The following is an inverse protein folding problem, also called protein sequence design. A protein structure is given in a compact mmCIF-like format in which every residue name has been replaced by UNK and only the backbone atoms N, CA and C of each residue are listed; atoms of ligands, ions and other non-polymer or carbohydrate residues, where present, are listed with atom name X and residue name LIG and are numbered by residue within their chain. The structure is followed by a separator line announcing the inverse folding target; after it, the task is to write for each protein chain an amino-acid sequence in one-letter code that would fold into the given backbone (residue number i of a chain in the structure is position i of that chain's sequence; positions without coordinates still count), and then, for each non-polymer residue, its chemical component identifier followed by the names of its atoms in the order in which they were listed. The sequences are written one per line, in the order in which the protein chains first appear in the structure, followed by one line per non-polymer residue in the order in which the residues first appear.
data_IF_836714136644
#
_entry.id   IF_836714136644
#
_cell.length_a   1.000
_cell.length_b   1.000
_cell.length_c   1.000
_cell.angle_alpha   90.00
_cell.angle_beta   90.00
_cell.angle_gamma   90.00
#
_symmetry.space_group_name_H-M   'P 1'
#
loop_
_entity.id
_entity.type
_entity.pdbx_description
1 polymer ?
#
# COMPACT_ATOMS: atom_id res chain seq x y z
N UNK A 1 -20.30 0.83 -0.74
CA UNK A 1 -20.17 2.18 -1.13
C UNK A 1 -18.72 2.83 -1.14
N UNK A 2 -18.01 2.19 -0.18
CA UNK A 2 -16.57 2.42 0.25
C UNK A 2 -16.01 1.18 0.44
N UNK A 3 -16.01 0.22 -0.40
CA UNK A 3 -15.45 -0.99 -0.78
C UNK A 3 -15.32 -0.97 -2.49
N UNK A 4 -13.94 -1.10 -2.21
CA UNK A 4 -13.37 -1.19 -4.24
C UNK A 4 -13.53 -2.49 -4.71
N UNK A 5 -14.87 -2.25 -5.74
CA UNK A 5 -14.96 -3.53 -6.82
C UNK A 5 -13.92 -4.48 -6.79
N UNK A 6 -13.14 -3.89 -7.57
CA UNK A 6 -11.93 -4.77 -7.70
C UNK A 6 -10.69 -5.50 -6.84
N UNK A 7 -10.33 -4.64 -5.92
CA UNK A 7 -9.82 -5.24 -5.06
C UNK A 7 -10.19 -6.01 -3.82
N UNK A 8 -11.63 -5.31 -3.55
CA UNK A 8 -12.24 -5.76 -2.31
C UNK A 8 -11.38 -5.15 -1.15
N UNK A 9 -10.76 -3.85 -1.34
CA UNK A 9 -10.73 -2.87 -0.71
C UNK A 9 -11.66 -1.97 -0.10
N UNK A 10 -10.75 -1.35 1.14
CA UNK A 10 -11.88 0.13 1.35
C UNK A 10 -11.46 1.12 0.21
N UNK A 11 -11.83 1.64 -0.23
CA UNK A 11 -12.28 2.63 -1.98
C UNK A 11 -11.36 3.75 -1.58
N UNK A 12 -11.12 4.81 -2.82
CA UNK A 12 -10.48 5.80 -2.21
C UNK A 12 -11.47 6.95 -1.26
N UNK A 13 -12.60 7.03 -1.72
CA UNK A 13 -13.24 7.91 -0.56
C UNK A 13 -13.50 7.15 0.54
N UNK A 14 -13.25 5.84 1.15
CA UNK A 14 -12.61 5.74 2.70
C UNK A 14 -11.36 6.07 2.92
N UNK A 15 -10.36 5.91 2.29
CA UNK A 15 -9.52 6.68 1.96
C UNK A 15 -8.70 7.81 2.41
N UNK A 16 -9.96 8.72 1.90
CA UNK A 16 -9.64 10.23 2.27
C UNK A 16 -10.60 10.61 3.42
N UNK A 17 -11.46 9.44 3.97
CA UNK A 17 -11.80 9.97 4.76
C UNK A 17 -11.34 9.65 6.62
N UNK A 18 -10.81 8.31 6.21
CA UNK A 18 -9.43 7.78 7.24
C UNK A 18 -7.98 8.90 7.49
N UNK A 19 -7.72 9.39 6.22
CA UNK A 19 -6.98 10.31 6.18
C UNK A 19 -7.76 11.46 7.01
N UNK A 20 -8.72 12.15 6.62
CA UNK A 20 -9.35 12.97 7.92
C UNK A 20 -9.46 13.05 9.29
N UNK A 21 -10.15 11.82 9.40
CA UNK A 21 -9.75 11.03 10.70
C UNK A 21 -8.85 11.77 11.65
N UNK A 22 -7.50 11.51 11.11
CA UNK A 22 -6.32 11.83 11.47
C UNK A 22 -5.63 13.50 11.39
N UNK A 23 -6.39 14.19 10.48
CA UNK A 23 -6.26 15.34 10.07
C UNK A 23 -6.37 16.74 11.23
N UNK A 24 -7.78 16.30 12.47
CA UNK A 24 -8.29 16.67 12.93
C UNK A 24 -7.42 16.97 14.25
N UNK A 25 -6.24 16.38 14.25
CA UNK A 25 -4.91 16.52 15.78
C UNK A 25 -3.68 15.99 15.30
N UNK A 26 -3.18 16.16 15.85
CA UNK A 26 -1.56 15.87 15.85
C UNK A 26 -1.82 14.11 16.07
N UNK A 27 -0.48 13.43 15.00
CA UNK A 27 -0.50 12.48 15.46
C UNK A 27 0.63 12.02 16.35
N UNK A 28 -0.14 10.62 16.76
CA UNK A 28 0.74 10.16 17.89
C UNK A 28 2.18 9.28 18.15
N UNK A 29 2.92 9.34 18.60
CA UNK A 29 4.22 8.32 18.11
C UNK A 29 3.72 7.05 17.76
N UNK A 30 4.83 6.82 17.08
CA UNK A 30 5.08 5.38 16.27
C UNK A 30 3.66 5.24 15.40
N UNK A 31 3.23 6.20 14.66
CA UNK A 31 2.24 6.13 13.83
C UNK A 31 3.23 5.79 12.36
N UNK A 32 2.79 4.73 11.72
CA UNK A 32 3.38 4.77 10.37
C UNK A 32 2.24 5.12 9.16
N UNK A 33 2.77 6.02 8.19
CA UNK A 33 1.93 5.96 6.57
C UNK A 33 2.75 4.83 6.03
N UNK A 34 1.67 4.51 4.78
CA UNK A 34 2.58 3.34 4.11
C UNK A 34 1.92 3.76 2.10
N UNK A 35 2.80 3.46 1.22
CA UNK A 35 2.53 3.85 0.49
C UNK A 35 3.23 2.58 -0.67
N UNK A 36 1.69 1.74 -0.84
CA UNK A 36 2.28 0.46 -1.41
C UNK A 36 1.85 0.17 -3.21
N UNK A 37 2.64 0.09 -4.01
CA UNK A 37 2.19 -0.20 -5.26
C UNK A 37 2.63 -1.25 -6.00
N UNK A 38 1.87 -1.50 -7.02
CA UNK A 38 2.28 -2.75 -7.54
C UNK A 38 2.34 -2.12 -9.08
N UNK A 39 4.01 -2.30 -9.01
CA UNK A 39 5.06 -2.00 -9.83
C UNK A 39 4.52 -2.34 -11.21
N UNK A 40 3.73 -3.53 -11.38
CA UNK A 40 3.60 -4.39 -13.06
C UNK A 40 2.55 -4.25 -13.67
N UNK A 41 1.40 -3.34 -12.73
CA UNK A 41 0.20 -3.42 -12.77
C UNK A 41 0.34 -2.48 -14.64
N UNK A 42 0.84 -1.55 -15.06
CA UNK A 42 0.80 -1.17 -16.60
C UNK A 42 1.12 -2.04 -17.31
N UNK A 43 1.92 -2.84 -17.17
CA UNK A 43 2.83 -3.55 -17.71
C UNK A 43 1.75 -4.88 -18.06
N UNK A 44 0.99 -5.50 -16.97
CA UNK A 44 0.08 -6.34 -17.18
C UNK A 44 -1.38 -6.03 -18.39
N UNK A 45 -2.02 -5.12 -17.94
CA UNK A 45 -2.62 -4.20 -18.43
C UNK A 45 -2.08 -3.58 -20.02
N UNK A 46 -0.93 -3.70 -20.19
CA UNK A 46 -0.66 -3.49 -21.84
C UNK A 46 -0.45 -4.88 -22.24
N UNK A 47 -0.26 -5.99 -22.02
CA UNK A 47 0.15 -6.89 -22.46
C UNK A 47 -1.27 -7.52 -23.07
N UNK A 48 -2.29 -7.88 -21.71
CA UNK A 48 -3.63 -8.27 -21.45
C UNK A 48 -4.74 -7.79 -21.28
N UNK A 49 -4.60 -6.41 -21.66
CA UNK A 49 -6.09 -5.61 -21.61
C UNK A 49 -6.20 -5.70 -19.92
N UNK A 50 -7.38 -4.76 -19.73
CA UNK A 50 -8.12 -4.31 -18.51
C UNK A 50 -8.36 -5.18 -17.72
N UNK A 51 -8.63 -6.18 -18.30
CA UNK A 51 -9.29 -7.52 -17.21
C UNK A 51 -7.97 -8.35 -16.70
N UNK A 52 -7.19 -8.30 -17.25
CA UNK A 52 -6.08 -9.10 -17.29
C UNK A 52 -5.36 -7.92 -15.64
N UNK A 53 -5.19 -6.85 -15.77
CA UNK A 53 -5.02 -5.86 -14.66
C UNK A 53 -6.37 -5.90 -13.71
N UNK A 54 -7.09 -5.67 -13.79
CA UNK A 54 -8.17 -6.07 -12.80
C UNK A 54 -8.19 -7.27 -11.91
N UNK A 55 -7.53 -8.33 -13.12
CA UNK A 55 -7.47 -9.57 -12.25
C UNK A 55 -6.22 -9.69 -11.22
N UNK A 56 -5.53 -8.99 -11.92
CA UNK A 56 -3.98 -9.00 -10.86
C UNK A 56 -4.72 -7.81 -9.20
N UNK A 57 -4.99 -6.69 -9.57
CA UNK A 57 -5.58 -6.34 -8.76
C UNK A 57 -6.69 -6.99 -7.50
N UNK A 58 -7.35 -7.64 -8.47
CA UNK A 58 -8.35 -8.89 -6.90
C UNK A 58 -7.41 -9.44 -6.63
N UNK A 59 -6.14 -9.90 -7.12
CA UNK A 59 -5.36 -11.07 -6.13
C UNK A 59 -4.46 -10.32 -5.51
N UNK A 60 -3.87 -9.13 -5.48
CA UNK A 60 -3.52 -8.29 -4.58
C UNK A 60 -3.85 -8.03 -3.70
N UNK A 61 -5.33 -7.51 -3.44
CA UNK A 61 -6.38 -7.07 -2.40
C UNK A 61 -6.06 -7.87 -1.60
N UNK A 62 -6.47 -9.20 -2.25
CA UNK A 62 -6.36 -10.03 -0.90
C UNK A 62 -5.27 -10.53 -0.72
N UNK A 63 -4.11 -10.38 -1.09
CA UNK A 63 -2.67 -10.39 -0.56
C UNK A 63 -2.77 -9.29 0.69
N UNK A 64 -2.88 -8.54 0.09
CA UNK A 64 -2.53 -6.98 1.01
C UNK A 64 -3.70 -7.04 2.44
N UNK A 65 -4.62 -7.18 2.28
CA UNK A 65 -5.73 -7.40 3.22
C UNK A 65 -5.54 -8.93 4.16
N UNK A 66 -4.62 -9.63 3.69
CA UNK A 66 -4.40 -10.64 4.62
C UNK A 66 -3.17 -10.51 5.67
N UNK A 67 -2.09 -9.54 4.52
CA UNK A 67 -1.36 -9.16 5.27
C UNK A 67 -1.44 -7.64 6.77
N UNK A 68 -2.02 -7.12 6.50
CA UNK A 68 -2.87 -6.17 7.03
C UNK A 68 -3.13 -6.28 8.28
N UNK A 69 -4.01 -7.42 8.31
CA UNK A 69 -5.04 -7.94 9.61
C UNK A 69 -4.54 -7.40 10.57
N UNK A 70 -3.43 -7.93 11.10
CA UNK A 70 -2.89 -7.56 12.47
C UNK A 70 -2.24 -6.31 12.74
N UNK A 71 -2.19 -5.22 11.18
CA UNK A 71 -1.24 -4.11 11.79
C UNK A 71 -2.43 -2.87 11.98
N UNK A 72 -3.27 -2.70 10.75
CA UNK A 72 -4.22 -1.45 10.55
C UNK A 72 -4.59 -1.64 8.96
N UNK A 73 -5.18 0.07 8.91
CA UNK A 73 -6.18 0.09 7.87
C UNK A 73 -5.10 0.19 6.68
N UNK A 74 -5.36 -0.81 5.58
CA UNK A 74 -5.08 -0.48 4.01
C UNK A 74 -6.17 -0.12 3.37
N UNK A 75 -6.37 0.35 2.35
CA UNK A 75 -7.16 0.65 1.06
C UNK A 75 -6.61 1.29 -0.33
N UNK A 76 -7.27 0.76 -0.94
CA UNK A 76 -6.85 1.28 -2.59
C UNK A 76 -7.18 2.59 -3.00
N UNK A 77 -6.00 3.49 -3.39
CA UNK A 77 -5.44 4.63 -3.67
C UNK A 77 -6.16 5.29 -5.31
N UNK A 78 -6.53 4.13 -6.27
CA UNK A 78 -6.93 4.22 -7.68
C UNK A 78 -5.00 3.64 -8.09
N UNK A 79 -5.63 3.47 -9.94
CA UNK A 79 -4.30 3.25 -10.22
C UNK A 79 -3.66 2.19 -9.90
N UNK A 80 -2.32 2.17 -9.71
CA UNK A 80 -1.60 1.07 -8.85
C UNK A 80 -1.01 1.12 -7.76
N UNK A 81 -1.62 2.36 -6.79
CA UNK A 81 -1.38 2.41 -5.32
C UNK A 81 -2.19 1.98 -4.41
N UNK A 82 -1.99 1.70 -3.14
CA UNK A 82 -2.52 1.42 -2.00
C UNK A 82 -2.21 2.09 -1.07
N UNK A 83 -3.21 2.83 -0.09
CA UNK A 83 -1.96 3.17 1.19
C UNK A 83 -2.51 2.46 2.51
N UNK A 84 -1.50 2.68 3.44
CA UNK A 84 -1.70 1.86 4.53
C UNK A 84 -1.55 3.15 5.83
N UNK A 85 -2.40 3.11 6.97
CA UNK A 85 -1.92 3.66 7.96
C UNK A 85 -1.93 3.31 9.25
N UNK A 86 -0.99 2.94 9.90
CA UNK A 86 -1.17 1.81 11.21
C UNK A 86 -0.51 2.55 12.79
N UNK A 87 -1.74 2.31 13.47
CA UNK A 87 -1.91 3.37 14.57
C UNK A 87 -0.26 2.19 15.32
N UNK A 88 0.16 2.12 16.71
CA UNK A 88 1.05 1.73 17.37
C UNK A 88 2.13 1.14 16.79
N UNK A 89 2.48 1.36 15.46
CA UNK A 89 3.48 0.86 14.55
C UNK A 89 5.01 1.45 14.71
N UNK A 90 5.63 0.71 15.51
CA UNK A 90 7.10 1.10 15.38
C UNK A 90 7.87 1.15 14.10
N UNK A 91 9.00 1.49 13.33
CA UNK A 91 9.77 1.49 12.13
C UNK A 91 9.91 -0.04 12.17
N UNK A 92 10.44 -0.41 13.04
CA UNK A 92 10.61 -2.38 13.41
C UNK A 92 9.67 -3.12 12.83
N UNK A 93 8.34 -2.90 13.52
CA UNK A 93 7.13 -3.32 13.02
C UNK A 93 6.83 -3.20 11.86
N UNK A 94 6.75 -1.84 11.13
CA UNK A 94 6.76 -1.78 9.94
C UNK A 94 7.68 -2.07 9.05
N UNK A 95 8.64 -2.46 9.18
CA UNK A 95 10.04 -3.47 8.35
C UNK A 95 8.98 -4.96 8.41
N UNK A 96 8.69 -5.72 9.23
CA UNK A 96 7.58 -6.55 9.83
C UNK A 96 6.74 -7.12 9.10
N UNK A 97 5.85 -5.94 8.77
CA UNK A 97 5.01 -6.12 7.76
C UNK A 97 5.26 -5.98 6.38
N UNK A 98 5.92 -4.96 5.95
CA UNK A 98 7.14 -5.56 4.75
C UNK A 98 7.53 -6.90 4.61
N UNK A 99 7.94 -7.16 5.34
CA UNK A 99 9.09 -8.49 4.74
C UNK A 99 7.59 -9.42 5.12
N UNK A 100 6.72 -9.56 5.97
CA UNK A 100 5.94 -10.52 5.61
C UNK A 100 4.78 -10.20 4.39
N UNK A 101 4.33 -8.80 3.73
CA UNK A 101 3.93 -8.85 2.29
C UNK A 101 4.67 -9.61 1.37
N UNK A 102 5.98 -9.19 1.77
CA UNK A 102 7.30 -9.54 0.96
C UNK A 102 6.79 -11.27 0.65
N UNK A 103 6.70 -11.85 1.22
CA UNK A 103 7.09 -13.26 1.76
C UNK A 103 5.58 -14.15 1.16
N UNK A 104 4.26 -13.06 1.29
CA UNK A 104 3.30 -13.48 0.83
C UNK A 104 3.11 -13.47 -1.04
N UNK A 105 3.68 -11.99 -1.34
CA UNK A 105 3.85 -11.91 -2.88
C UNK A 105 4.67 -13.19 -3.54
N UNK A 106 5.67 -13.50 -3.25
CA UNK A 106 6.49 -14.61 -3.42
C UNK A 106 6.19 -15.79 -3.51
N UNK A 107 5.01 -16.41 -2.82
CA UNK A 107 4.80 -17.74 -2.48
C UNK A 107 3.61 -17.39 -3.33
N UNK A 108 2.96 -16.57 -3.73
CA UNK A 108 2.15 -16.94 -5.27
C UNK A 108 2.75 -16.58 -6.19
N UNK A 109 3.84 -15.82 -6.46
CA UNK A 109 4.71 -15.51 -7.58
C UNK A 109 4.97 -17.48 -8.17
N UNK A 110 5.36 -17.71 -7.04
CA UNK A 110 5.98 -19.25 -7.17
C UNK A 110 4.68 -20.35 -7.56
N UNK A 111 3.87 -20.05 -6.74
CA UNK A 111 2.23 -20.80 -6.94
C UNK A 111 1.68 -20.20 -8.03
N UNK A 112 1.97 -19.55 -9.10
CA UNK A 112 0.91 -18.84 -9.82
C UNK A 112 1.96 -18.30 -11.14
N UNK A 113 3.20 -18.49 -11.65
CA UNK A 113 4.45 -17.96 -12.37
C UNK A 113 3.75 -17.21 -13.53
N UNK A 114 2.75 -17.73 -14.35
CA UNK A 114 2.20 -16.69 -15.43
C UNK A 114 1.56 -15.33 -14.88
N UNK A 115 1.32 -15.02 -13.76
CA UNK A 115 0.45 -13.52 -13.36
C UNK A 115 1.15 -13.52 -11.56
N UNK A 116 2.71 -12.81 -11.93
CA UNK A 116 3.14 -12.70 -10.88
C UNK A 116 2.88 -10.97 -10.93
N UNK A 117 3.48 -10.97 -9.49
CA UNK A 117 2.80 -9.45 -8.83
C UNK A 117 4.53 -8.93 -8.56
N UNK A 118 4.92 -8.00 -8.69
CA UNK A 118 5.73 -7.04 -8.47
C UNK A 118 5.10 -5.88 -7.51
N UNK A 119 5.92 -5.52 -6.23
CA UNK A 119 5.32 -4.83 -5.26
C UNK A 119 6.45 -3.94 -4.55
N UNK A 120 5.82 -2.57 -4.24
CA UNK A 120 7.25 -1.76 -3.74
C UNK A 120 6.48 -1.22 -2.22
N UNK A 121 7.43 -0.48 -1.70
CA UNK A 121 6.23 -0.28 -0.05
C UNK A 121 7.62 0.39 0.23
N UNK A 122 6.90 2.33 0.59
CA UNK A 122 7.53 3.24 1.29
C UNK A 122 7.02 3.66 2.25
N UNK A 123 7.57 3.88 3.76
CA UNK A 123 7.04 4.13 4.42
C UNK A 123 7.58 5.07 5.12
N UNK A 124 6.90 6.05 6.17
CA UNK A 124 7.53 6.91 6.48
C UNK A 124 6.88 6.92 8.22
N UNK A 125 7.43 7.23 9.57
CA UNK A 125 6.73 6.65 10.59
C UNK A 125 7.03 8.03 11.55
N UNK A 126 6.29 8.66 12.14
CA UNK A 126 6.00 9.94 13.04
C UNK A 126 7.08 10.34 13.89
N UNK A 127 8.06 9.55 14.53
CA UNK A 127 9.29 9.74 15.15
C UNK A 127 10.42 9.59 14.61
N UNK A 128 10.35 8.75 13.60
CA UNK A 128 11.82 8.61 12.68
C UNK A 128 11.76 10.19 12.00
N UNK A 129 10.58 10.11 11.30
CA UNK A 129 10.70 11.74 10.46
C UNK A 129 10.45 12.94 11.06
N UNK A 130 10.20 13.04 12.05
CA UNK A 130 9.80 14.10 13.05
C UNK A 130 8.95 14.79 12.29
N UNK A 131 8.06 14.17 11.85
CA UNK A 131 6.26 14.71 11.02
C UNK A 131 5.23 14.22 11.89
N UNK A 132 4.30 14.77 12.33
CA UNK A 132 3.07 14.64 13.42
C UNK A 132 1.70 15.27 12.71
N UNK A 133 2.07 15.56 11.19
CA UNK A 133 0.78 15.58 10.66
C UNK A 133 0.92 14.93 9.25
N UNK A 134 -0.47 14.30 9.35
CA UNK A 134 -0.89 13.45 8.39
C UNK A 134 -0.63 13.74 7.02
N UNK A 135 -1.02 14.88 6.85
CA UNK A 135 -0.98 14.61 5.37
C UNK A 135 0.55 15.39 4.79
N UNK A 136 1.46 16.02 5.86
CA UNK A 136 2.66 15.97 5.63
C UNK A 136 3.47 14.97 5.59
N UNK A 137 3.24 13.93 6.34
CA UNK A 137 3.62 12.26 6.42
C UNK A 137 3.48 11.85 5.40
N UNK A 138 2.32 11.76 4.79
CA UNK A 138 1.85 11.52 3.44
C UNK A 138 2.79 11.75 2.36
N UNK A 139 2.80 13.40 2.41
CA UNK A 139 3.54 13.67 1.67
C UNK A 139 5.42 13.25 1.39
N UNK A 140 5.78 12.96 2.49
CA UNK A 140 6.82 12.50 2.74
C UNK A 140 7.28 11.15 2.49
N UNK A 141 5.84 10.05 2.74
CA UNK A 141 5.93 9.09 1.82
C UNK A 141 6.09 8.89 0.87
N UNK A 142 5.05 9.62 0.14
CA UNK A 142 5.40 9.81 -1.65
C UNK A 142 6.13 10.19 -2.35
N UNK A 143 7.00 11.32 -1.71
CA UNK A 143 8.52 11.77 -1.78
C UNK A 143 9.95 10.52 -1.73
N UNK A 144 9.47 9.46 -1.10
CA UNK A 144 10.42 8.35 -0.89
C UNK A 144 10.18 7.17 -2.05
N UNK A 145 8.74 7.11 -2.51
CA UNK A 145 8.08 6.02 -2.94
C UNK A 145 8.74 6.83 -4.66
N UNK A 146 8.95 7.78 -5.13
CA UNK A 146 9.03 8.47 -6.20
C UNK A 146 10.89 8.20 -6.19
N UNK A 147 11.69 8.22 -5.00
CA UNK A 147 13.18 8.21 -5.42
C UNK A 147 13.55 7.10 -4.97
N UNK A 148 12.48 5.65 -5.00
CA UNK A 148 13.01 4.41 -4.72
C UNK A 148 12.30 3.85 -6.43
N UNK A 149 11.50 4.73 -7.22
CA UNK A 149 11.17 3.61 -8.37
C UNK A 149 12.33 3.71 -9.29
N UNK A 150 12.24 2.50 -9.86
CA UNK A 150 13.35 2.04 -10.58
C UNK A 150 13.78 2.80 -12.13
N UNK A 151 14.59 3.02 -12.32
CA UNK A 151 14.90 3.73 -13.52
C UNK A 151 14.52 2.48 -14.65
N UNK A 152 13.13 3.32 -15.97
CA UNK A 152 13.15 2.67 -16.73
C UNK A 152 14.00 2.76 -18.32
N UNK A 153 14.27 2.03 -18.25
CA UNK A 153 15.26 1.71 -19.94
C UNK A 153 14.62 1.60 -21.01
#
# INVERSE_FOLDING_TARGET
MYTDRKTGLPNRAMCDIEIEKYAADKLKDSFVFLLIKLDNLKYVNDKGGREAGDALLKVFGKVLKRAASSYGFVGYNGSDQFIGMFEECTVQRAEDFKQYLEELVHYHNVQTPNVTMQVSVAVSETNSEQIYDIRKLMGATFRKASAQQPRRE
#
